data_IF_892679841211
#
_entry.id   IF_892679841211
#
_cell.length_a   1.000
_cell.length_b   1.000
_cell.length_c   1.000
_cell.angle_alpha   90.00
_cell.angle_beta   90.00
_cell.angle_gamma   90.00
#
_symmetry.space_group_name_H-M   'P 1'
#
loop_
_entity.id
_entity.type
_entity.pdbx_description
1 polymer ?
#
# COMPACT_ATOMS: atom_id res chain seq x y z
N UNK A 1 3.41 17.23 21.80
CA UNK A 1 2.07 16.42 21.48
C UNK A 1 1.90 16.89 19.74
N UNK A 2 2.77 17.21 19.24
CA UNK A 2 2.73 17.89 18.06
C UNK A 2 2.96 17.23 16.82
N UNK A 3 3.90 16.53 16.84
CA UNK A 3 4.93 16.45 15.46
C UNK A 3 4.59 15.23 14.99
N UNK A 4 3.70 14.34 15.62
CA UNK A 4 3.37 12.65 14.85
C UNK A 4 2.22 13.07 14.17
N UNK A 5 1.08 13.75 14.33
CA UNK A 5 0.21 13.77 13.93
C UNK A 5 0.68 14.37 11.98
N UNK A 6 1.04 15.65 11.85
CA UNK A 6 1.88 15.57 10.54
C UNK A 6 2.06 14.39 9.57
N UNK A 7 3.75 14.09 10.29
CA UNK A 7 3.89 13.11 9.71
C UNK A 7 3.23 12.21 9.46
N UNK A 8 2.06 11.55 10.01
CA UNK A 8 0.90 10.26 9.97
C UNK A 8 0.31 10.85 8.88
N UNK A 9 -0.14 11.99 9.11
CA UNK A 9 -0.84 12.33 7.46
C UNK A 9 -0.07 12.32 6.00
N UNK A 10 1.28 12.86 6.00
CA UNK A 10 1.89 12.41 4.83
C UNK A 10 2.39 11.40 4.39
N UNK A 11 2.21 10.31 5.65
CA UNK A 11 2.29 8.86 5.20
C UNK A 11 1.18 8.02 4.48
N UNK A 12 0.06 9.03 5.27
CA UNK A 12 -1.19 8.12 4.45
C UNK A 12 -1.85 8.82 3.27
N UNK A 13 -1.24 9.72 2.86
CA UNK A 13 -1.11 10.68 1.89
C UNK A 13 -0.18 10.10 0.18
N UNK A 14 1.01 9.72 1.00
CA UNK A 14 2.23 9.03 -0.13
C UNK A 14 0.99 7.60 -0.16
N UNK A 15 0.99 6.90 0.80
CA UNK A 15 0.36 5.35 0.28
C UNK A 15 -1.06 5.78 -0.49
N UNK A 16 -1.74 6.27 -0.74
CA UNK A 16 -2.75 7.16 -1.45
C UNK A 16 -2.69 7.21 -2.70
N UNK A 17 -1.75 8.19 -2.52
CA UNK A 17 -1.42 8.49 -4.15
C UNK A 17 -0.44 7.25 -4.84
N UNK A 18 0.26 6.51 -4.49
CA UNK A 18 1.27 5.30 -4.65
C UNK A 18 0.54 4.32 -5.41
N UNK A 19 -0.76 3.95 -4.35
CA UNK A 19 -1.96 2.77 -4.44
C UNK A 19 -2.60 3.42 -5.86
N UNK A 20 -3.15 4.80 -5.87
CA UNK A 20 -3.65 5.29 -6.76
C UNK A 20 -3.13 5.45 -8.20
N UNK A 21 -1.52 5.96 -8.26
CA UNK A 21 -0.77 5.63 -9.58
C UNK A 21 -0.90 4.16 -9.80
N UNK A 22 -0.34 3.35 -9.20
CA UNK A 22 -0.90 1.88 -9.44
C UNK A 22 -1.92 1.67 -10.03
N UNK A 23 -3.13 1.68 -9.87
CA UNK A 23 -4.45 1.43 -9.91
C UNK A 23 -4.63 2.25 -11.48
N UNK A 24 -4.21 3.54 -11.77
CA UNK A 24 -4.19 4.23 -13.30
C UNK A 24 -3.52 3.85 -14.03
N UNK A 25 -2.38 3.12 -13.55
CA UNK A 25 -1.22 2.62 -14.68
C UNK A 25 -1.69 1.56 -15.21
N UNK A 26 -2.14 0.25 -14.27
CA UNK A 26 -2.20 -0.72 -14.70
C UNK A 26 -3.67 -1.15 -15.18
N UNK A 27 -4.53 0.34 -15.03
CA UNK A 27 -5.50 0.30 -15.99
C UNK A 27 -5.39 0.68 -17.40
N UNK A 28 -4.09 1.90 -17.43
CA UNK A 28 -3.49 2.47 -18.83
C UNK A 28 -2.82 1.32 -19.27
N UNK A 29 -2.27 0.28 -19.11
CA UNK A 29 -1.46 -0.25 -19.15
C UNK A 29 -2.20 -1.34 -20.17
N UNK A 30 -3.41 -1.84 -19.60
CA UNK A 30 -4.38 -2.72 -19.94
C UNK A 30 -5.30 -1.81 -21.34
N UNK A 31 -5.64 -0.72 -21.15
CA UNK A 31 -6.32 -0.09 -22.17
C UNK A 31 -5.37 0.46 -23.61
N UNK A 32 -4.29 1.05 -23.46
CA UNK A 32 -3.46 1.50 -24.26
C UNK A 32 -1.85 1.06 -24.28
N UNK A 33 -1.54 -0.23 -23.66
CA UNK A 33 -0.19 -0.98 -23.60
C UNK A 33 1.20 0.33 -23.66
N UNK A 34 0.50 1.29 -23.40
CA UNK A 34 1.98 2.30 -23.76
C UNK A 34 2.47 2.71 -22.49
N UNK A 35 2.49 2.37 -20.99
CA UNK A 35 2.97 2.51 -20.23
C UNK A 35 3.25 1.38 -19.33
N UNK A 36 4.47 1.09 -19.51
CA UNK A 36 5.48 0.06 -18.91
C UNK A 36 5.80 -0.48 -17.68
N UNK A 37 5.23 -0.48 -16.58
CA UNK A 37 4.74 -0.91 -15.54
C UNK A 37 6.07 -2.46 -15.30
N UNK A 38 6.94 -2.60 -15.91
CA UNK A 38 7.89 -3.40 -16.22
C UNK A 38 8.04 -4.20 -14.65
N UNK A 39 7.85 -5.76 -14.41
CA UNK A 39 7.13 -5.88 -13.25
C UNK A 39 6.40 -5.41 -11.90
N UNK A 40 5.41 -4.95 -12.25
CA UNK A 40 3.90 -4.82 -11.46
C UNK A 40 2.80 -5.39 -12.26
N UNK A 41 2.89 -6.29 -12.97
CA UNK A 41 1.91 -7.08 -14.19
C UNK A 41 1.17 -8.50 -13.21
N UNK A 42 2.19 -8.92 -12.61
CA UNK A 42 2.22 -10.63 -11.95
C UNK A 42 0.88 -10.91 -10.84
N UNK A 43 0.32 -9.75 -10.16
CA UNK A 43 -1.05 -9.97 -9.84
C UNK A 43 -2.02 -8.71 -10.11
N UNK A 44 -1.58 -8.50 -11.53
CA UNK A 44 -3.13 -7.56 -12.28
C UNK A 44 -4.03 -8.66 -12.71
N UNK A 45 -5.37 -8.84 -12.72
CA UNK A 45 -6.10 -9.37 -13.43
C UNK A 45 -7.30 -8.56 -14.36
N UNK A 46 -7.23 -8.73 -15.17
CA UNK A 46 -7.93 -8.11 -16.12
C UNK A 46 -7.82 -6.27 -15.87
N UNK A 47 -6.64 -6.02 -15.82
CA UNK A 47 -6.77 -4.81 -15.87
C UNK A 47 -6.71 -4.12 -14.06
N UNK A 48 -7.37 -5.19 -13.38
CA UNK A 48 -7.49 -4.61 -11.96
C UNK A 48 -6.04 -4.99 -11.03
N UNK A 49 -5.27 -4.24 -10.64
CA UNK A 49 -4.25 -4.27 -9.28
C UNK A 49 -4.44 -4.64 -8.39
N UNK A 50 -5.02 -6.15 -7.63
CA UNK A 50 -5.74 -6.38 -6.59
C UNK A 50 -4.69 -5.78 -5.16
N UNK A 51 -3.63 -5.89 -5.19
CA UNK A 51 -2.68 -5.63 -4.24
C UNK A 51 -3.18 -4.04 -4.38
N UNK A 52 -3.24 -3.14 -5.13
CA UNK A 52 -2.92 -1.58 -5.50
C UNK A 52 -5.06 -1.29 -4.73
N UNK A 53 -5.27 -1.72 -4.66
CA UNK A 53 -6.95 -1.52 -4.75
C UNK A 53 -7.09 -2.28 -2.62
N UNK A 54 -6.23 -3.20 -2.60
CA UNK A 54 -6.58 -3.36 -1.48
C UNK A 54 -5.64 -2.62 -0.26
N UNK A 55 -4.17 -2.31 -0.68
CA UNK A 55 -3.46 -1.11 -0.06
C UNK A 55 -4.27 0.67 -0.49
N UNK A 56 -4.95 1.23 -1.13
CA UNK A 56 -5.33 1.97 -1.15
C UNK A 56 -6.40 2.06 -0.29
N UNK A 57 -8.01 0.83 -0.38
CA UNK A 57 -9.03 0.56 0.77
C UNK A 57 -8.39 0.45 2.13
N UNK A 58 -6.82 0.46 2.37
CA UNK A 58 -6.44 -0.08 3.46
C UNK A 58 -5.86 1.53 4.30
N UNK A 59 -5.32 2.43 3.33
CA UNK A 59 -4.97 3.85 3.57
C UNK A 59 -5.84 4.69 3.92
N UNK A 60 -7.05 4.84 3.27
CA UNK A 60 -8.12 5.51 2.84
C UNK A 60 -8.73 5.59 4.15
N UNK A 61 -9.33 3.97 4.62
CA UNK A 61 -9.80 3.94 5.99
C UNK A 61 -9.27 3.99 7.75
N UNK A 62 -7.75 3.60 6.88
CA UNK A 62 -6.70 3.96 8.35
C UNK A 62 -7.20 4.70 9.84
N UNK A 63 -7.59 5.68 9.47
CA UNK A 63 -8.56 6.76 10.37
C UNK A 63 -9.58 6.58 10.73
N UNK A 64 -10.46 5.83 9.96
CA UNK A 64 -11.85 5.86 10.58
C UNK A 64 -12.12 4.32 11.08
N UNK A 65 -10.83 3.72 11.16
CA UNK A 65 -11.46 2.49 11.28
C UNK A 65 -11.41 2.29 13.74
N UNK A 66 -10.76 3.27 13.92
CA UNK A 66 -11.20 4.02 15.41
C UNK A 66 -10.89 2.88 16.18
N UNK A 67 -11.97 2.08 16.77
CA UNK A 67 -11.43 1.23 18.16
C UNK A 67 -10.98 -0.07 17.73
N UNK A 68 -11.47 -0.01 16.32
CA UNK A 68 -10.22 -1.34 15.42
C UNK A 68 -9.04 -1.15 14.71
N UNK A 69 -8.61 -0.17 15.19
CA UNK A 69 -7.25 0.62 14.44
C UNK A 69 -6.39 -0.91 14.62
N UNK A 70 -6.20 -1.43 15.55
CA UNK A 70 -4.79 -2.20 16.13
C UNK A 70 -5.34 -3.41 15.47
N UNK A 71 -6.70 -3.95 14.69
CA UNK A 71 -6.94 -5.18 14.13
C UNK A 71 -6.46 -4.54 12.61
N UNK A 72 -6.56 -3.15 11.91
CA UNK A 72 -6.15 -2.98 10.88
C UNK A 72 -5.11 -2.98 10.57
N UNK A 73 -4.40 -2.55 11.59
CA UNK A 73 -2.50 -2.57 11.60
C UNK A 73 -1.87 -3.83 11.34
N UNK A 74 -2.30 -4.80 11.87
CA UNK A 74 -2.16 -5.85 12.24
C UNK A 74 -2.58 -7.01 10.53
N UNK A 75 -3.48 -6.42 10.31
CA UNK A 75 -4.29 -6.77 8.77
C UNK A 75 -3.17 -6.13 7.71
N UNK A 76 -2.98 -5.05 7.88
CA UNK A 76 -1.83 -4.74 6.89
C UNK A 76 -0.16 -4.81 7.02
N UNK A 77 -0.06 -5.37 7.83
CA UNK A 77 1.18 -5.79 8.64
C UNK A 77 0.81 -7.27 8.02
N UNK A 78 0.44 -8.47 7.97
CA UNK A 78 0.20 -9.43 7.13
C UNK A 78 -0.05 -9.53 5.66
N UNK A 79 -0.89 -8.39 5.29
CA UNK A 79 -1.12 -8.32 3.53
C UNK A 79 0.38 -7.98 3.20
N UNK A 80 1.08 -6.59 3.90
CA UNK A 80 2.57 -6.71 3.36
C UNK A 80 3.67 -8.28 3.65
N UNK A 81 3.28 -9.02 4.80
CA UNK A 81 4.18 -9.85 5.14
C UNK A 81 4.04 -11.40 3.52
N UNK A 82 2.59 -10.93 3.42
CA UNK A 82 2.11 -12.10 2.41
C UNK A 82 2.66 -11.72 1.02
N UNK A 83 2.31 -10.64 0.80
CA UNK A 83 2.71 -9.98 -0.90
C UNK A 83 3.90 -9.76 -1.05
N UNK A 84 5.27 -9.34 0.09
CA UNK A 84 6.50 -9.78 0.22
C UNK A 84 6.75 -11.43 -0.22
N UNK A 85 6.05 -12.22 0.47
CA UNK A 85 6.40 -13.80 0.63
C UNK A 85 6.22 -13.72 -1.36
N UNK A 86 5.06 -13.49 -1.60
CA UNK A 86 4.96 -13.72 -3.26
C UNK A 86 5.99 -13.38 -3.91
N UNK A 87 6.05 -11.85 -3.65
CA UNK A 87 7.89 -10.96 -4.76
C UNK A 87 8.58 -12.29 -4.54
N UNK A 88 9.15 -12.61 -3.43
CA UNK A 88 10.45 -13.38 -3.28
C UNK A 88 10.17 -14.62 -4.15
N UNK A 89 8.67 -15.32 -4.07
CA UNK A 89 8.68 -16.45 -4.33
C UNK A 89 8.78 -16.38 -6.16
N UNK A 90 7.98 -15.77 -6.28
CA UNK A 90 7.79 -15.36 -7.89
C UNK A 90 9.39 -14.59 -8.71
N UNK A 91 10.12 -14.17 -7.61
CA UNK A 91 11.28 -13.33 -8.21
C UNK A 91 10.72 -12.09 -8.77
N UNK A 92 9.83 -11.86 -8.67
CA UNK A 92 9.12 -10.07 -8.70
C UNK A 92 9.55 -9.04 -8.21
N UNK A 93 10.00 -8.08 -8.78
CA UNK A 93 10.52 -6.77 -8.15
C UNK A 93 9.52 -5.47 -8.99
N UNK A 94 8.64 -4.96 -7.77
CA UNK A 94 8.16 -4.45 -8.22
C UNK A 94 8.25 -2.69 -6.81
N UNK A 95 9.24 -1.78 -7.28
CA UNK A 95 9.85 -0.68 -6.57
C UNK A 95 8.16 -0.01 -6.18
N UNK A 96 7.60 0.50 -6.08
CA UNK A 96 5.92 1.06 -5.94
C UNK A 96 5.30 0.53 -5.18
N UNK A 97 5.21 -0.86 -5.16
CA UNK A 97 4.92 -2.14 -4.00
C UNK A 97 5.74 -2.46 -2.86
N UNK A 98 6.57 -2.14 -3.36
CA UNK A 98 7.93 -2.04 -1.81
C UNK A 98 8.13 -0.73 -1.38
N UNK A 99 7.65 0.46 -1.77
CA UNK A 99 7.04 1.69 -1.28
C UNK A 99 6.24 2.09 -0.50
N UNK A 100 5.33 1.19 -1.07
CA UNK A 100 3.92 1.20 -0.44
C UNK A 100 4.14 0.39 0.91
N UNK A 101 4.93 -0.69 0.75
CA UNK A 101 5.00 -1.91 2.22
C UNK A 101 5.91 -0.95 3.27
N UNK A 102 6.50 -0.51 2.52
CA UNK A 102 7.78 0.64 3.88
C UNK A 102 6.51 1.79 4.28
N UNK A 103 5.56 2.66 3.72
CA UNK A 103 5.17 3.20 3.81
C UNK A 103 4.07 2.95 4.86
N UNK A 104 3.41 2.10 4.53
CA UNK A 104 2.08 1.28 6.02
C UNK A 104 2.99 0.76 6.67
N UNK A 105 4.35 -0.15 7.06
CA UNK A 105 5.12 -0.25 8.05
C UNK A 105 5.36 0.85 8.78
N UNK A 106 5.83 2.16 8.65
CA UNK A 106 6.55 2.79 8.78
C UNK A 106 5.36 3.85 9.64
N UNK A 107 4.36 3.93 9.12
CA UNK A 107 2.65 4.58 9.38
C UNK A 107 2.18 3.97 10.66
N UNK A 108 2.26 2.11 10.78
CA UNK A 108 2.11 1.62 12.07
C UNK A 108 3.30 1.71 12.98
N UNK A 109 4.10 1.95 12.77
CA UNK A 109 4.92 2.09 13.71
C UNK A 109 5.12 3.29 14.53
N UNK A 110 4.91 4.39 13.28
CA UNK A 110 4.99 6.06 14.37
C UNK A 110 3.53 6.20 15.17
N UNK A 111 2.38 5.15 14.75
CA UNK A 111 1.25 5.18 15.21
C UNK A 111 1.06 4.52 16.26
N UNK A 112 1.97 3.19 16.41
CA UNK A 112 1.84 2.48 18.06
C UNK A 112 3.09 3.81 18.69
N UNK A 113 3.95 4.10 18.51
CA UNK A 113 4.67 5.07 18.63
C UNK A 113 3.64 6.56 19.94
N UNK A 114 2.51 6.32 19.48
CA UNK A 114 1.77 7.41 19.63
C UNK A 114 0.81 7.54 20.96
N UNK A 115 0.65 5.59 21.15
CA UNK A 115 -0.59 5.52 22.04
C UNK A 115 0.52 4.74 23.05
N UNK A 116 2.03 4.75 23.44
CA UNK A 116 2.39 4.60 24.77
C UNK A 116 2.74 5.56 25.20
#
# INVERSE_FOLDING_TARGET
>A
MTTVRPIKIILIGLGLIDSLYLLISSYLEFVSQICPLSGCNSLVYNGINIPAILGFTWFLLYDFMGRFLRLWQILGILGVIVLAAIAFYTSYFCPYCFAAYFTGICLVLIDFRSHD
#
